data_IF_191686214445
#
_entry.id   IF_191686214445
#
_cell.length_a   1.000
_cell.length_b   1.000
_cell.length_c   1.000
_cell.angle_alpha   90.00
_cell.angle_beta   90.00
_cell.angle_gamma   90.00
#
_symmetry.space_group_name_H-M   'P 1'
#
loop_
_entity.id
_entity.type
_entity.pdbx_description
1 polymer ?
#
# COMPACT_ATOMS: atom_id res chain seq x y z
N UNK A 1 11.66 -12.47 18.25
CA UNK A 1 11.08 -11.70 18.03
C UNK A 1 10.26 -12.04 16.65
N UNK A 2 9.16 -12.07 16.58
CA UNK A 2 8.05 -12.58 15.34
C UNK A 2 8.22 -11.48 14.47
N UNK A 3 8.06 -12.45 13.14
CA UNK A 3 8.65 -11.29 11.90
C UNK A 3 7.34 -10.06 11.88
N UNK A 4 5.38 -11.06 12.24
CA UNK A 4 4.31 -10.50 12.23
C UNK A 4 4.59 -9.43 13.17
N UNK A 5 4.81 -9.42 14.41
CA UNK A 5 4.47 -8.43 15.66
C UNK A 5 5.80 -7.48 14.84
N UNK A 6 6.80 -7.53 14.80
CA UNK A 6 7.77 -6.43 13.92
C UNK A 6 7.50 -5.52 13.06
N UNK A 7 6.99 -6.40 11.99
CA UNK A 7 6.08 -5.68 10.96
C UNK A 7 5.13 -4.30 11.28
N UNK A 8 4.40 -5.31 12.43
CA UNK A 8 3.04 -4.39 12.72
C UNK A 8 3.60 -2.88 13.82
N UNK A 9 4.08 -3.51 14.43
CA UNK A 9 5.13 -2.38 15.62
C UNK A 9 5.60 -0.95 14.97
N UNK A 10 6.85 -1.81 13.68
CA UNK A 10 7.45 -1.01 12.53
C UNK A 10 5.88 0.10 11.90
N UNK A 11 5.00 -0.64 11.60
CA UNK A 11 3.54 -0.23 10.77
C UNK A 11 3.26 1.48 11.55
N UNK A 12 3.08 1.14 12.73
CA UNK A 12 2.50 1.74 13.76
C UNK A 12 3.50 3.18 14.35
N UNK A 13 5.04 2.70 14.00
CA UNK A 13 5.90 3.73 14.17
C UNK A 13 6.09 4.68 13.33
N UNK A 14 5.60 4.28 12.28
CA UNK A 14 5.74 4.85 10.86
C UNK A 14 4.17 5.77 10.64
N UNK A 15 2.93 5.25 11.05
CA UNK A 15 1.72 5.50 10.73
C UNK A 15 1.54 7.29 11.68
N UNK A 16 1.36 8.22 11.44
CA UNK A 16 0.94 9.86 11.69
C UNK A 16 2.00 10.68 10.66
N UNK A 17 1.30 11.55 10.81
CA UNK A 17 1.83 13.03 10.10
C UNK A 17 1.03 12.97 8.93
N UNK A 18 1.61 13.25 7.89
CA UNK A 18 1.26 13.61 5.98
C UNK A 18 1.36 12.29 5.70
N UNK A 19 1.84 11.07 5.76
CA UNK A 19 1.88 9.88 5.43
C UNK A 19 1.30 9.01 5.27
N UNK A 20 0.61 7.89 4.66
CA UNK A 20 -0.07 6.76 4.31
C UNK A 20 0.71 5.39 4.67
N UNK A 21 0.70 4.66 5.22
CA UNK A 21 1.30 3.30 5.68
C UNK A 21 0.34 2.01 5.05
N UNK A 22 1.00 1.06 4.58
CA UNK A 22 0.55 -0.19 3.94
C UNK A 22 1.24 -1.08 4.06
N UNK A 23 0.82 -2.58 4.30
CA UNK A 23 1.36 -3.38 4.20
C UNK A 23 1.64 -4.54 2.81
N UNK A 24 2.19 -5.40 2.38
CA UNK A 24 1.98 -6.93 2.12
C UNK A 24 1.43 -6.38 0.23
N UNK A 25 1.78 -5.53 -0.13
CA UNK A 25 1.78 -5.29 -1.60
C UNK A 25 2.68 -5.61 -2.61
N UNK A 26 1.96 -5.58 -3.90
CA UNK A 26 2.82 -5.90 -4.96
C UNK A 26 3.57 -5.20 -5.54
N UNK A 27 4.90 -4.99 -5.56
CA UNK A 27 5.43 -4.10 -6.37
C UNK A 27 6.29 -4.78 -7.19
N UNK A 28 5.79 -4.60 -8.48
CA UNK A 28 6.43 -5.48 -9.54
C UNK A 28 5.00 -4.79 -11.11
N UNK A 29 6.10 -5.09 -11.93
CA UNK A 29 5.27 -4.28 -13.51
C UNK A 29 4.76 -6.05 -13.60
N UNK A 30 5.86 -6.84 -14.21
CA UNK A 30 5.68 -8.13 -14.86
C UNK A 30 6.02 -9.60 -13.74
N UNK A 31 6.26 -9.17 -12.80
CA UNK A 31 6.74 -10.24 -11.69
C UNK A 31 6.10 -10.60 -11.03
N UNK A 32 6.16 -11.08 -9.53
CA UNK A 32 5.28 -11.48 -8.14
C UNK A 32 6.06 -10.53 -6.97
N UNK A 33 6.80 -9.65 -7.03
CA UNK A 33 7.21 -9.05 -5.85
C UNK A 33 6.23 -8.35 -4.94
N UNK A 34 6.67 -8.64 -3.75
CA UNK A 34 5.55 -8.40 -2.87
C UNK A 34 6.33 -7.45 -2.01
N UNK A 35 5.82 -6.23 -1.46
CA UNK A 35 6.78 -5.10 -0.21
C UNK A 35 6.36 -5.82 0.97
N UNK A 36 6.83 -5.75 1.95
CA UNK A 36 6.56 -5.62 3.09
C UNK A 36 5.59 -4.77 3.76
N UNK A 37 6.38 -2.98 3.43
CA UNK A 37 5.78 -1.92 4.04
C UNK A 37 5.93 -0.66 3.33
N UNK A 38 4.80 -0.32 2.73
CA UNK A 38 5.26 0.81 1.95
C UNK A 38 4.31 2.36 2.38
N UNK A 39 5.12 2.91 2.65
CA UNK A 39 5.44 4.31 3.10
C UNK A 39 5.08 5.49 1.83
N UNK A 40 3.84 6.08 1.54
CA UNK A 40 3.43 7.14 0.80
C UNK A 40 3.29 8.58 1.35
N UNK A 41 3.95 8.94 0.50
CA UNK A 41 4.29 10.82 1.34
C UNK A 41 4.04 11.39 0.10
N UNK A 42 3.01 13.22 0.62
CA UNK A 42 2.96 13.69 -0.86
C UNK A 42 1.15 14.32 -0.27
N UNK A 43 0.78 14.94 -1.52
CA UNK A 43 -0.80 15.35 -1.16
C UNK A 43 -1.79 14.49 -1.36
N UNK A 44 -1.89 13.54 -0.46
CA UNK A 44 -2.93 12.80 -0.12
C UNK A 44 -3.99 13.16 0.10
N UNK A 45 -3.85 14.36 1.29
CA UNK A 45 -5.83 14.80 1.24
C UNK A 45 -6.10 15.28 -0.38
N UNK A 46 -5.68 16.12 -1.08
CA UNK A 46 -5.97 15.93 -2.87
C UNK A 46 -6.96 14.80 -3.33
N UNK A 47 -6.00 13.38 -2.74
CA UNK A 47 -7.09 12.13 -3.63
C UNK A 47 -7.56 11.84 -2.68
N UNK A 48 -7.14 12.06 -1.48
CA UNK A 48 -8.71 11.82 -0.03
C UNK A 48 -10.08 12.43 -0.56
N UNK A 49 -10.26 13.37 -0.96
CA UNK A 49 -11.59 14.27 -1.25
C UNK A 49 -12.18 13.55 -2.89
N UNK A 50 -11.50 12.51 -3.17
CA UNK A 50 -12.12 11.87 -4.16
C UNK A 50 -13.26 10.85 -3.60
N UNK A 51 -12.35 9.86 -2.82
CA UNK A 51 -13.26 8.98 -2.17
C UNK A 51 -11.95 8.24 -1.29
N UNK A 52 -12.79 7.42 -0.23
CA UNK A 52 -11.80 6.68 0.44
C UNK A 52 -11.43 5.41 -0.19
N UNK A 53 -12.20 4.83 -1.61
CA UNK A 53 -12.07 3.65 -2.28
C UNK A 53 -10.74 3.69 -3.23
N UNK A 54 -10.04 2.75 -3.57
CA UNK A 54 -8.87 2.44 -5.03
C UNK A 54 -9.99 2.94 -6.29
N UNK A 55 -8.99 4.16 -6.24
CA UNK A 55 -9.85 3.76 -7.63
C UNK A 55 -8.85 2.98 -9.25
N UNK A 56 -9.79 2.51 -10.10
CA UNK A 56 -8.91 1.70 -11.06
C UNK A 56 -8.32 1.88 -11.62
N UNK A 57 -7.22 1.41 -11.84
CA UNK A 57 -6.15 2.52 -12.69
C UNK A 57 -6.21 2.24 -13.83
N UNK A 58 -6.74 1.01 -14.67
CA UNK A 58 -7.57 1.87 -15.72
C UNK A 58 -8.29 2.52 -16.05
N UNK A 59 -9.00 3.37 -15.00
CA UNK A 59 -9.71 4.67 -15.65
C UNK A 59 -8.85 5.71 -15.15
N UNK A 60 -7.97 5.49 -14.15
CA UNK A 60 -7.11 6.67 -14.22
C UNK A 60 -6.09 7.28 -15.44
N UNK A 61 -5.52 6.12 -15.89
CA UNK A 61 -5.32 5.32 -17.27
C UNK A 61 -5.61 6.33 -18.55
N UNK A 62 -7.37 5.77 -18.41
CA UNK A 62 -8.24 5.95 -19.06
C UNK A 62 -8.45 7.69 -20.12
N UNK A 63 -8.10 7.62 -21.66
CA UNK A 63 -8.42 8.85 -22.25
C UNK A 63 -10.15 9.78 -21.77
N UNK A 64 -10.46 9.99 -20.65
CA UNK A 64 -11.48 10.51 -19.77
C UNK A 64 -11.26 11.55 -19.18
N UNK A 65 -12.02 13.03 -19.62
CA UNK A 65 -11.15 14.10 -18.72
C UNK A 65 -12.62 14.50 -17.77
N UNK A 66 -12.36 15.77 -17.47
CA UNK A 66 -13.89 16.49 -16.66
C UNK A 66 -14.27 17.24 -17.50
N UNK A 67 -14.17 17.37 -18.60
CA UNK A 67 -14.33 18.79 -19.54
C UNK A 67 -15.58 18.16 -20.26
N UNK A 68 -15.52 16.67 -21.30
CA UNK A 68 -16.89 16.62 -21.83
C UNK A 68 -16.90 15.00 -22.16
N UNK A 69 -18.00 14.53 -21.79
CA UNK A 69 -18.10 13.12 -21.29
C UNK A 69 -18.23 12.41 -22.91
N UNK A 70 -17.51 11.42 -22.90
CA UNK A 70 -16.42 10.88 -24.07
C UNK A 70 -17.77 9.02 -24.34
N UNK A 71 -17.74 8.39 -25.20
CA UNK A 71 -17.95 7.47 -25.37
C UNK A 71 -17.03 6.17 -25.18
N UNK A 72 -17.50 5.58 -23.57
CA UNK A 72 -16.25 4.83 -22.59
C UNK A 72 -15.73 3.76 -23.27
N UNK A 73 -16.07 3.26 -24.90
CA UNK A 73 -15.56 1.97 -25.19
C UNK A 73 -14.40 2.68 -26.03
N UNK A 74 -14.09 3.88 -26.52
CA UNK A 74 -13.13 4.75 -27.39
C UNK A 74 -12.13 5.31 -26.79
N UNK A 75 -12.33 5.17 -24.88
CA UNK A 75 -12.05 6.05 -23.92
C UNK A 75 -10.29 5.63 -23.34
N UNK A 76 -10.61 3.74 -23.69
CA UNK A 76 -9.31 2.68 -22.80
C UNK A 76 -8.55 2.26 -23.70
N UNK A 77 -7.60 2.10 -23.29
CA UNK A 77 -6.63 1.02 -24.27
C UNK A 77 -5.94 -0.18 -23.54
N UNK A 78 -7.07 -0.96 -23.04
CA UNK A 78 -7.26 -2.06 -22.47
C UNK A 78 -8.16 -3.17 -23.00
N UNK A 79 -8.01 -4.47 -22.57
CA UNK A 79 -9.60 -5.09 -22.62
C UNK A 79 -10.73 -4.88 -22.64
N UNK A 80 -11.73 -5.20 -23.27
CA UNK A 80 -12.93 -4.51 -23.18
C UNK A 80 -13.46 -4.84 -21.97
N UNK A 81 -13.44 -5.96 -21.82
CA UNK A 81 -14.40 -6.63 -20.23
C UNK A 81 -13.26 -5.95 -18.80
N UNK A 82 -11.82 -5.07 -19.03
CA UNK A 82 -11.31 -4.90 -17.89
C UNK A 82 -11.91 -3.02 -18.04
N UNK A 83 -12.04 -2.75 -19.23
CA UNK A 83 -12.45 -1.25 -19.58
C UNK A 83 -13.86 -1.21 -18.51
N UNK A 84 -14.78 -2.22 -19.02
CA UNK A 84 -16.13 -2.31 -18.72
C UNK A 84 -16.38 -2.36 -16.90
N UNK A 85 -15.40 -3.43 -16.50
CA UNK A 85 -15.20 -3.27 -15.08
C UNK A 85 -14.55 -1.94 -14.59
N UNK A 86 -13.66 -1.61 -15.09
CA UNK A 86 -12.91 -0.16 -14.45
C UNK A 86 -13.78 1.01 -14.81
N UNK A 87 -15.27 1.04 -15.28
CA UNK A 87 -16.27 1.81 -15.71
C UNK A 87 -16.77 1.90 -14.64
N UNK A 88 -17.61 0.94 -14.83
CA UNK A 88 -18.53 0.23 -13.55
C UNK A 88 -18.13 0.64 -11.63
N UNK A 89 -16.53 0.12 -11.83
CA UNK A 89 -16.24 0.56 -10.10
C UNK A 89 -15.65 2.24 -10.35
N UNK A 90 -15.52 3.01 -10.83
CA UNK A 90 -15.10 4.05 -11.15
C UNK A 90 -16.42 4.83 -11.23
N UNK A 91 -17.47 4.76 -11.78
CA UNK A 91 -19.28 5.06 -11.41
C UNK A 91 -19.71 5.24 -9.75
N UNK A 92 -19.23 3.98 -9.49
CA UNK A 92 -19.92 3.29 -8.04
C UNK A 92 -18.78 4.26 -7.17
N UNK A 93 -17.69 4.54 -7.28
CA UNK A 93 -16.93 5.56 -6.55
C UNK A 93 -16.46 7.13 -6.80
N UNK A 94 -17.73 7.46 -7.29
CA UNK A 94 -17.77 8.34 -7.64
C UNK A 94 -16.76 9.09 -8.50
N UNK A 95 -15.84 8.44 -9.09
CA UNK A 95 -15.14 9.29 -10.15
C UNK A 95 -15.54 9.36 -11.26
N UNK A 96 -16.29 8.76 -12.04
CA UNK A 96 -16.99 8.88 -13.36
C UNK A 96 -18.80 8.74 -13.07
N UNK A 97 -18.82 10.19 -13.65
CA UNK A 97 -20.12 10.14 -13.95
C UNK A 97 -20.57 9.31 -15.08
N UNK A 98 -21.47 9.01 -15.17
CA UNK A 98 -22.90 8.44 -16.48
C UNK A 98 -23.81 8.93 -17.03
N UNK A 99 -23.72 8.75 -18.54
CA UNK A 99 -24.79 9.72 -19.00
C UNK A 99 -24.79 8.65 -19.93
N UNK A 100 -26.18 8.39 -20.61
CA UNK A 100 -26.81 8.28 -21.99
C UNK A 100 -27.03 8.83 -22.50
N UNK A 101 -26.85 8.36 -24.03
CA UNK A 101 -27.18 9.42 -25.17
C UNK A 101 -27.34 8.36 -26.64
N UNK A 102 -28.55 8.33 -27.09
CA UNK A 102 -28.89 7.37 -28.01
C UNK A 102 -28.22 5.68 -27.76
N UNK A 103 -28.62 5.15 -26.91
CA UNK A 103 -28.30 4.02 -26.40
C UNK A 103 -26.78 3.60 -25.93
N UNK A 104 -26.26 4.76 -25.99
CA UNK A 104 -24.97 4.72 -25.69
C UNK A 104 -24.50 4.99 -24.34
N UNK A 105 -23.41 4.90 -23.65
CA UNK A 105 -23.24 5.09 -22.33
C UNK A 105 -21.74 5.66 -22.81
N UNK A 106 -21.68 7.33 -22.30
CA UNK A 106 -20.78 7.97 -21.91
C UNK A 106 -19.94 8.52 -20.22
N UNK A 107 -18.95 8.42 -20.31
CA UNK A 107 -18.36 9.03 -19.23
C UNK A 107 -17.31 10.32 -18.77
N UNK A 108 -17.64 10.75 -18.16
CA UNK A 108 -16.20 11.78 -17.63
C UNK A 108 -16.22 11.65 -16.18
N UNK A 109 -15.04 12.41 -16.07
CA UNK A 109 -14.45 12.32 -14.88
C UNK A 109 -14.98 13.22 -13.76
N UNK A 110 -14.95 13.26 -12.70
CA UNK A 110 -16.07 13.95 -11.75
C UNK A 110 -14.87 15.04 -11.18
N UNK A 111 -13.46 14.51 -11.28
CA UNK A 111 -12.15 15.36 -10.67
C UNK A 111 -11.39 15.15 -11.13
N UNK A 112 -9.79 16.22 -11.85
CA UNK A 112 -8.75 15.41 -12.35
C UNK A 112 -8.33 14.38 -11.33
N UNK A 113 -7.59 13.96 -12.01
CA UNK A 113 -6.99 12.61 -10.90
C UNK A 113 -5.53 13.35 -10.64
N UNK A 114 -5.46 13.92 -9.29
CA UNK A 114 -4.18 14.73 -8.67
C UNK A 114 -2.95 13.50 -9.02
N UNK A 115 -1.47 14.59 -8.98
CA UNK A 115 -0.47 13.77 -9.27
C UNK A 115 0.22 13.96 -7.60
N UNK A 116 -0.30 13.38 -7.13
CA UNK A 116 -0.53 13.38 -5.58
C UNK A 116 0.68 12.85 -4.47
N UNK A 117 1.49 11.94 -5.38
CA UNK A 117 2.72 10.82 -4.62
C UNK A 117 3.88 11.48 -5.05
N UNK A 118 4.74 12.23 -3.76
CA UNK A 118 6.35 12.70 -3.77
C UNK A 118 6.87 11.65 -3.31
N UNK A 119 6.63 10.82 -2.78
CA UNK A 119 7.59 9.46 -2.29
C UNK A 119 7.21 8.44 -2.61
N UNK A 120 7.82 7.25 -2.23
CA UNK A 120 7.60 6.33 -2.21
C UNK A 120 8.35 5.43 -1.98
N UNK A 121 8.49 4.87 -0.61
CA UNK A 121 9.30 4.18 0.45
C UNK A 121 9.07 2.85 0.75
N UNK A 122 9.94 1.70 -0.07
CA UNK A 122 9.77 0.12 0.61
C UNK A 122 10.68 -0.20 1.33
N UNK A 123 9.98 -0.57 2.61
CA UNK A 123 10.41 -1.02 3.80
C UNK A 123 10.33 -2.65 4.20
N UNK A 124 11.45 -3.22 4.11
CA UNK A 124 11.87 -4.77 4.16
C UNK A 124 12.29 -5.25 5.40
N UNK A 125 11.08 -5.49 6.06
CA UNK A 125 11.25 -6.32 7.65
C UNK A 125 12.21 -7.37 7.76
N UNK A 126 12.91 -7.26 8.41
CA UNK A 126 14.06 -8.33 8.86
C UNK A 126 14.50 -8.10 10.19
N UNK A 127 13.65 -8.70 11.09
CA UNK A 127 14.32 -8.49 12.35
C UNK A 127 15.78 -9.61 13.17
N UNK A 128 16.03 -10.76 12.39
CA UNK A 128 17.04 -11.59 11.88
C UNK A 128 17.62 -11.60 11.36
N UNK A 129 18.50 -10.88 11.62
CA UNK A 129 19.92 -10.15 10.24
C UNK A 129 20.44 -12.21 9.78
N UNK A 130 20.67 -12.88 10.98
CA UNK A 130 21.96 -14.19 10.99
C UNK A 130 20.75 -15.38 10.13
N UNK A 131 18.97 -14.96 10.11
CA UNK A 131 18.25 -15.41 8.81
C UNK A 131 17.81 -14.86 7.72
N UNK A 132 18.54 -14.54 7.10
CA UNK A 132 18.08 -13.54 6.13
C UNK A 132 17.59 -13.79 4.97
N UNK A 133 17.49 -15.72 4.87
CA UNK A 133 16.80 -16.11 4.07
C UNK A 133 16.82 -15.35 2.32
N UNK A 134 15.62 -15.04 1.72
CA UNK A 134 15.72 -13.87 0.01
C UNK A 134 16.33 -12.36 0.55
N UNK A 135 16.24 -12.37 1.68
CA UNK A 135 16.89 -10.64 1.96
C UNK A 135 17.61 -9.92 0.40
N UNK A 136 19.19 -10.82 0.17
CA UNK A 136 19.75 -9.92 -0.55
C UNK A 136 18.95 -9.57 -1.82
N UNK A 137 18.32 -11.08 -2.36
CA UNK A 137 17.83 -11.06 -3.86
C UNK A 137 16.76 -10.29 -3.73
N UNK A 138 15.77 -9.79 -2.54
CA UNK A 138 14.77 -8.61 -2.54
C UNK A 138 15.08 -7.63 -2.99
N UNK A 139 16.16 -7.26 -1.73
CA UNK A 139 16.41 -5.90 -2.11
C UNK A 139 17.15 -4.97 -3.22
N UNK A 140 18.33 -6.38 -3.83
CA UNK A 140 18.87 -6.64 -5.32
C UNK A 140 17.62 -6.13 -6.65
N UNK A 141 16.04 -6.65 -5.85
CA UNK A 141 15.46 -6.41 -7.09
C UNK A 141 14.42 -5.17 -6.75
N UNK A 142 14.31 -4.60 -5.95
CA UNK A 142 13.55 -3.81 -5.33
C UNK A 142 14.60 -2.36 -6.00
N UNK A 143 15.99 -2.61 -5.79
CA UNK A 143 16.88 -1.17 -6.40
C UNK A 143 17.27 -1.43 -7.63
N UNK A 144 17.03 -2.79 -8.39
CA UNK A 144 17.54 -2.85 -9.52
C UNK A 144 15.98 -2.57 -10.48
N UNK A 145 14.78 -2.71 -10.34
CA UNK A 145 13.42 -2.11 -10.65
C UNK A 145 13.41 -0.35 -10.59
N UNK A 146 13.77 0.07 -9.35
CA UNK A 146 13.54 1.44 -9.09
C UNK A 146 11.96 1.47 -9.42
N UNK A 147 11.06 0.68 -8.69
CA UNK A 147 9.48 1.22 -8.63
C UNK A 147 9.50 2.28 -7.93
N UNK A 148 10.08 2.18 -6.61
CA UNK A 148 9.59 3.05 -5.19
C UNK A 148 11.14 3.96 -5.18
N UNK A 149 10.77 5.09 -4.45
CA UNK A 149 11.81 6.11 -4.43
C UNK A 149 12.76 5.68 -3.92
N UNK A 150 12.77 4.81 -2.66
CA UNK A 150 13.36 4.52 -1.18
C UNK A 150 13.10 3.12 -1.02
N UNK A 151 14.55 2.43 -0.95
CA UNK A 151 14.15 1.17 -0.75
C UNK A 151 14.75 1.05 1.00
N UNK A 152 14.30 0.28 1.97
CA UNK A 152 14.82 0.33 3.18
C UNK A 152 14.95 -0.76 4.01
N UNK A 153 15.71 -1.74 4.57
CA UNK A 153 15.89 -2.63 5.36
C UNK A 153 15.66 -1.83 6.98
N UNK A 154 14.56 -2.29 7.56
CA UNK A 154 14.39 -2.66 9.05
C UNK A 154 14.55 -4.13 9.70
N UNK A 155 15.42 -3.71 10.86
CA UNK A 155 16.01 -4.84 11.66
C UNK A 155 16.04 -4.37 13.03
N UNK A 156 15.80 -5.45 14.39
CA UNK A 156 15.92 -5.35 15.31
C UNK A 156 17.47 -5.63 15.93
N UNK A 157 18.13 -6.30 15.23
CA UNK A 157 19.53 -6.94 15.43
C UNK A 157 20.88 -5.66 15.22
N UNK A 158 21.43 -5.89 16.23
CA UNK A 158 23.08 -4.89 15.82
C UNK A 158 23.28 -4.73 14.22
N UNK A 159 23.20 -4.03 13.79
CA UNK A 159 24.06 -3.72 12.69
C UNK A 159 25.54 -3.59 12.34
N UNK A 160 26.19 -5.06 11.87
CA UNK A 160 27.44 -4.80 11.55
C UNK A 160 28.20 -4.51 9.96
N UNK A 161 29.77 -4.30 10.13
CA UNK A 161 29.76 -3.78 8.81
C UNK A 161 29.65 -4.79 8.22
N UNK A 162 29.72 -6.13 8.43
CA UNK A 162 29.63 -7.58 7.52
C UNK A 162 28.00 -7.53 7.19
N UNK A 163 27.06 -7.13 7.40
CA UNK A 163 25.85 -6.88 7.10
C UNK A 163 26.04 -6.13 6.29
N UNK A 164 26.40 -4.71 6.73
CA UNK A 164 26.17 -3.89 5.60
C UNK A 164 27.02 -3.72 4.04
N UNK A 165 28.13 -5.01 3.88
CA UNK A 165 28.60 -5.66 2.75
C UNK A 165 27.80 -6.42 2.21
N UNK A 166 26.61 -7.08 2.28
CA UNK A 166 25.67 -7.89 1.78
C UNK A 166 24.53 -6.73 1.04
N UNK A 167 24.57 -5.67 1.82
CA UNK A 167 23.39 -4.85 1.13
C UNK A 167 23.48 -3.92 0.45
N UNK A 168 22.61 -3.55 -0.91
CA UNK A 168 23.15 -2.63 -1.83
C UNK A 168 23.55 -1.53 -1.45
N UNK A 169 24.31 -0.41 -1.67
CA UNK A 169 24.68 0.78 -1.25
C UNK A 169 23.19 1.96 -1.00
N UNK A 170 22.64 1.49 -2.25
CA UNK A 170 21.19 3.01 -2.18
C UNK A 170 20.64 3.02 -0.49
N UNK A 171 20.27 1.42 -0.49
CA UNK A 171 19.41 0.53 0.43
C UNK A 171 19.29 1.57 1.88
N UNK A 172 18.71 2.32 2.73
CA UNK A 172 18.63 2.50 3.74
C UNK A 172 18.51 1.49 5.10
N UNK A 173 19.48 1.33 6.19
CA UNK A 173 18.91 0.87 7.29
C UNK A 173 18.83 1.28 8.57
N UNK A 174 17.60 0.36 8.33
CA UNK A 174 17.07 1.23 10.53
C UNK A 174 17.41 0.47 11.68
N UNK A 175 17.66 0.14 12.42
CA UNK A 175 17.38 -0.33 13.69
C UNK A 175 16.23 0.18 14.27
N UNK A 176 15.60 -0.78 14.94
CA UNK A 176 14.16 -0.35 15.19
C UNK A 176 13.92 -1.79 16.37
N UNK A 177 13.84 -0.85 17.14
CA UNK A 177 13.05 -1.63 18.72
C UNK A 177 11.49 -1.57 18.74
N UNK A 178 10.67 -2.93 18.61
CA UNK A 178 9.40 -2.46 18.58
C UNK A 178 8.49 -2.18 19.74
N UNK A 179 9.11 -2.42 20.97
CA UNK A 179 9.16 -2.56 22.01
C UNK A 179 8.96 -0.93 22.50
N UNK A 180 10.08 0.10 22.80
CA UNK A 180 9.88 1.38 22.50
C UNK A 180 9.51 2.00 21.39
N UNK A 181 9.36 1.62 20.14
CA UNK A 181 9.12 2.29 19.23
C UNK A 181 10.39 3.59 18.86
N UNK A 182 11.42 2.79 19.04
CA UNK A 182 12.60 3.72 18.82
C UNK A 182 13.27 3.47 17.36
N UNK A 183 13.24 4.06 16.44
CA UNK A 183 14.22 3.73 15.03
C UNK A 183 15.58 4.84 15.02
N UNK A 184 16.33 4.09 15.43
CA UNK A 184 18.11 4.28 14.89
C UNK A 184 18.34 4.07 13.37
N UNK A 185 18.64 5.30 12.55
CA UNK A 185 18.89 5.45 11.24
C UNK A 185 20.53 5.03 11.17
N UNK A 186 20.83 4.01 11.04
CA UNK A 186 22.52 2.98 10.79
C UNK A 186 22.70 3.55 8.93
N UNK A 187 21.99 3.69 8.13
CA UNK A 187 22.40 4.18 7.14
C UNK A 187 21.35 5.06 6.24
N UNK A 188 21.36 6.26 5.71
CA UNK A 188 20.08 6.89 4.71
C UNK A 188 20.15 6.27 3.71
N UNK A 189 18.97 5.71 3.36
CA UNK A 189 18.58 5.72 1.89
C UNK A 189 18.92 6.30 0.68
N UNK A 190 19.52 5.73 -0.42
CA UNK A 190 19.34 7.34 -1.73
C UNK A 190 18.34 7.11 -2.68
N UNK A 191 18.30 8.29 -3.18
CA UNK A 191 16.60 8.15 -3.86
C UNK A 191 17.02 7.26 -5.23
N UNK A 192 16.35 6.49 -5.82
CA UNK A 192 16.51 5.69 -6.70
C UNK A 192 15.93 6.56 -7.91
N UNK A 193 16.50 5.88 -9.38
CA UNK A 193 16.11 7.12 -10.62
C UNK A 193 14.52 6.79 -11.43
N UNK A 194 13.37 6.80 -10.40
CA UNK A 194 12.25 6.41 -10.92
C UNK A 194 11.57 6.86 -12.27
N UNK A 195 12.31 7.55 -12.68
CA UNK A 195 12.02 8.53 -14.29
C UNK A 195 12.65 7.39 -15.02
N UNK A 196 13.75 6.59 -15.15
CA UNK A 196 14.63 5.62 -15.71
C UNK A 196 13.68 4.51 -16.01
N UNK A 197 14.68 3.74 -17.23
CA UNK A 197 14.32 2.59 -17.05
C UNK A 197 14.74 1.23 -15.83
N UNK A 198 14.14 0.27 -15.96
CA UNK A 198 14.70 -0.45 -14.64
C UNK A 198 14.75 -1.93 -15.50
N UNK A 199 15.46 -3.12 -14.34
CA UNK A 199 15.38 -4.24 -14.54
C UNK A 199 14.79 -5.30 -13.48
N UNK A 200 13.64 -5.65 -13.92
CA UNK A 200 12.91 -7.26 -13.18
C UNK A 200 13.36 -8.08 -12.92
N UNK A 201 13.23 -8.74 -12.13
CA UNK A 201 13.72 -10.02 -11.75
C UNK A 201 12.03 -10.83 -11.78
N UNK A 202 12.06 -11.78 -13.13
CA UNK A 202 11.29 -12.63 -13.16
C UNK A 202 11.24 -14.05 -11.90
N UNK A 203 11.97 -14.76 -12.42
CA UNK A 203 12.49 -15.83 -11.92
C UNK A 203 14.12 -16.23 -11.42
N UNK A 204 14.17 -16.73 -10.59
CA UNK A 204 15.38 -17.56 -10.17
C UNK A 204 15.34 -18.99 -10.57
N UNK A 205 16.42 -19.16 -11.45
CA UNK A 205 16.67 -20.81 -11.31
C UNK A 205 18.65 -21.07 -10.91
N UNK A 206 18.96 -22.30 -10.32
CA UNK A 206 20.29 -22.71 -9.87
C UNK A 206 21.27 -21.95 -10.55
N UNK A 207 21.23 -21.77 -11.98
CA UNK A 207 22.01 -21.16 -13.22
C UNK A 207 22.14 -20.25 -13.68
N UNK A 208 20.78 -19.54 -13.80
CA UNK A 208 20.29 -18.28 -14.54
C UNK A 208 19.23 -17.78 -13.37
N UNK A 209 19.19 -16.08 -13.91
CA UNK A 209 18.07 -15.45 -13.37
C UNK A 209 17.31 -14.79 -14.64
N UNK A 210 16.28 -15.25 -14.57
CA UNK A 210 15.52 -14.48 -15.70
C UNK A 210 14.96 -13.11 -15.49
N UNK A 211 15.45 -11.67 -16.37
CA UNK A 211 15.06 -10.98 -16.19
C UNK A 211 14.30 -9.98 -17.40
N UNK A 212 13.80 -9.03 -16.62
CA UNK A 212 12.73 -8.10 -18.02
C UNK A 212 13.05 -6.40 -18.19
N UNK A 213 13.39 -5.71 -18.96
CA UNK A 213 13.56 -4.59 -18.85
C UNK A 213 12.33 -3.96 -18.90
N UNK A 214 12.40 -3.09 -18.11
CA UNK A 214 11.20 -2.22 -17.91
C UNK A 214 10.53 -0.64 -18.20
N UNK A 215 10.32 0.04 -18.85
CA UNK A 215 9.93 1.02 -18.81
C UNK A 215 9.91 2.21 -18.12
N UNK A 216 10.28 3.52 -18.39
CA UNK A 216 10.20 4.57 -17.24
C UNK A 216 8.36 4.83 -16.92
N UNK A 217 7.84 3.99 -18.51
CA UNK A 217 6.30 4.24 -18.72
C UNK A 217 5.28 3.13 -17.99
N UNK A 218 6.47 1.80 -17.93
CA UNK A 218 5.74 1.02 -17.41
C UNK A 218 5.75 0.93 -15.61
N UNK A 219 7.15 1.86 -15.26
CA UNK A 219 7.30 2.06 -13.73
C UNK A 219 6.16 2.95 -13.02
N UNK A 220 5.83 4.03 -14.14
CA UNK A 220 5.09 4.94 -13.25
C UNK A 220 3.80 4.28 -13.79
N UNK A 221 3.25 3.48 -14.64
CA UNK A 221 1.68 3.00 -14.28
C UNK A 221 1.73 2.46 -13.24
N UNK A 222 2.69 1.26 -13.32
CA UNK A 222 2.77 0.70 -11.68
C UNK A 222 3.09 1.03 -10.21
N UNK A 223 3.58 2.51 -10.34
CA UNK A 223 3.93 3.37 -8.90
C UNK A 223 2.40 4.28 -8.86
N UNK A 224 1.65 4.39 -9.72
CA UNK A 224 0.17 4.49 -9.57
C UNK A 224 -0.37 3.12 -9.07
N UNK A 225 -0.32 2.33 -9.48
CA UNK A 225 -1.02 0.91 -8.85
C UNK A 225 -0.20 0.85 -7.89
N UNK A 226 0.44 1.28 -7.27
CA UNK A 226 1.33 0.80 -6.06
C UNK A 226 0.34 1.75 -4.93
N UNK A 227 0.98 3.36 -5.28
CA UNK A 227 0.04 3.96 -4.53
C UNK A 227 -1.22 3.99 -4.49
N UNK A 228 -2.39 3.78 -5.51
CA UNK A 228 -3.85 3.47 -5.38
C UNK A 228 -3.92 2.20 -4.44
N UNK A 229 -3.45 1.10 -4.32
CA UNK A 229 -3.17 -0.27 -3.38
C UNK A 229 -2.75 0.15 -1.55
N UNK A 230 -2.12 1.25 -2.08
CA UNK A 230 -1.70 1.92 -0.28
C UNK A 230 -2.50 2.64 0.46
N UNK A 231 -3.18 3.25 -0.72
CA UNK A 231 -4.30 4.64 -0.22
C UNK A 231 -5.33 3.52 -0.35
N UNK A 232 -5.79 2.08 -0.66
CA UNK A 232 -7.02 1.80 -0.31
C UNK A 232 -6.97 0.60 0.66
N UNK A 233 -5.67 -0.19 0.95
CA UNK A 233 -5.84 -1.23 1.92
C UNK A 233 -5.37 -0.73 3.40
N UNK A 234 -4.11 0.35 3.24
CA UNK A 234 -3.72 0.43 4.55
C UNK A 234 -3.09 -0.56 5.45
N UNK A 235 -2.45 -0.90 6.25
CA UNK A 235 -1.94 -1.85 7.04
C UNK A 235 -2.21 -2.70 8.06
N UNK A 236 -3.66 -2.67 8.51
CA UNK A 236 -4.72 -3.20 9.63
C UNK A 236 -5.74 -4.06 9.17
N UNK A 237 -4.54 -4.69 7.99
CA UNK A 237 -5.43 -6.25 6.72
C UNK A 237 -5.02 -7.58 8.32
N UNK A 238 -5.51 -7.79 9.15
CA UNK A 238 -5.29 -8.75 9.95
C UNK A 238 -7.09 -9.30 10.70
N UNK A 239 -7.07 -10.08 11.25
CA UNK A 239 -8.11 -11.22 11.70
C UNK A 239 -7.79 -10.90 13.16
N UNK A 240 -9.14 -10.92 14.08
CA UNK A 240 -8.79 -10.30 15.47
C UNK A 240 -8.93 -11.59 16.33
N UNK A 241 -8.09 -12.37 16.71
CA UNK A 241 -8.25 -13.87 17.31
C UNK A 241 -9.87 -13.91 17.75
N UNK A 242 -10.52 -14.86 18.22
CA UNK A 242 -11.81 -15.18 18.38
C UNK A 242 -11.51 -15.66 20.34
N UNK A 243 -10.54 -15.08 20.65
CA UNK A 243 -9.81 -15.26 22.19
C UNK A 243 -10.05 -14.45 22.97
N UNK A 244 -10.42 -14.61 24.79
CA UNK A 244 -10.80 -13.69 25.64
C UNK A 244 -9.94 -13.74 25.87
N UNK A 245 -8.06 -13.79 25.80
CA UNK A 245 -6.80 -13.07 26.06
C UNK A 245 -6.62 -12.14 24.90
N UNK A 246 -7.61 -11.57 23.72
CA UNK A 246 -6.97 -10.81 22.79
C UNK A 246 -7.65 -9.52 23.30
N UNK A 247 -6.77 -8.36 23.65
CA UNK A 247 -7.21 -7.12 24.13
C UNK A 247 -6.25 -6.17 22.46
N UNK A 248 -7.35 -5.96 22.11
CA UNK A 248 -6.46 -4.57 21.03
C UNK A 248 -5.82 -3.55 21.70
N UNK A 249 -4.42 -2.92 21.31
CA UNK A 249 -4.45 -1.62 21.78
C UNK A 249 -4.74 -0.74 21.46
N UNK A 250 -4.08 0.42 22.07
CA UNK A 250 -5.23 2.37 21.33
C UNK A 250 -4.34 2.00 19.72
N UNK A 251 -3.57 1.19 18.86
CA UNK A 251 -3.20 1.41 17.71
C UNK A 251 -4.35 0.01 16.57
N UNK A 252 -4.64 -0.78 17.65
CA UNK A 252 -5.57 -1.37 17.05
C UNK A 252 -4.57 -3.14 16.87
N UNK A 253 -3.38 -2.91 17.20
CA UNK A 253 -2.33 -4.42 17.55
C UNK A 253 -3.24 -5.49 18.09
N UNK A 254 -3.72 -6.66 17.60
CA UNK A 254 -4.00 -7.88 18.30
C UNK A 254 -2.89 -8.19 19.59
N UNK A 255 -3.54 -7.41 20.56
CA UNK A 255 -2.60 -8.28 21.52
C UNK A 255 -2.94 -9.54 22.58
N UNK A 256 -2.06 -10.06 22.71
CA UNK A 256 -2.25 -11.09 23.83
C UNK A 256 -1.69 -11.09 24.94
N UNK A 257 -3.03 -11.13 25.94
CA UNK A 257 -2.51 -10.88 27.36
C UNK A 257 -1.77 -12.06 27.72
N UNK A 258 -2.29 -13.08 27.81
CA UNK A 258 -1.33 -14.19 28.25
C UNK A 258 -0.34 -14.65 27.48
N UNK A 259 0.27 -13.98 26.29
CA UNK A 259 2.07 -14.15 25.79
C UNK A 259 2.31 -12.90 26.14
N UNK A 260 1.79 -11.68 26.11
CA UNK A 260 2.07 -9.87 26.68
C UNK A 260 2.93 -9.98 25.28
N UNK A 261 2.50 -10.01 24.12
CA UNK A 261 2.91 -9.53 22.53
C UNK A 261 1.58 -9.60 21.92
N UNK A 262 1.91 -8.97 20.57
CA UNK A 262 1.11 -8.95 19.50
C UNK A 262 0.93 -10.37 18.75
N UNK A 263 -0.23 -11.12 18.33
CA UNK A 263 -0.53 -12.36 17.80
C UNK A 263 -0.93 -11.93 16.46
N UNK A 264 -0.61 -13.34 15.78
CA UNK A 264 -1.08 -13.40 14.78
C UNK A 264 -2.16 -14.16 14.67
N UNK A 265 -3.77 -14.60 14.39
CA UNK A 265 -4.87 -15.24 14.76
C UNK A 265 -4.39 -16.10 13.82
N UNK A 266 -4.16 -16.46 12.59
CA UNK A 266 -4.07 -17.78 11.55
C UNK A 266 -3.12 -18.81 12.39
N UNK A 267 -1.75 -18.16 13.49
CA UNK A 267 -0.87 -18.42 13.45
C UNK A 267 -1.14 -19.42 14.74
N UNK A 268 -1.25 -18.51 15.99
CA UNK A 268 -1.21 -18.65 17.23
C UNK A 268 -2.12 -18.41 18.39
N UNK A 269 -3.41 -18.72 18.18
CA UNK A 269 -4.44 -18.26 18.77
C UNK A 269 -5.48 -19.38 18.07
N UNK A 270 -5.34 -20.67 17.76
CA UNK A 270 -6.57 -21.31 17.84
C UNK A 270 -6.40 -22.53 19.34
N UNK A 271 -7.18 -23.26 19.22
CA UNK A 271 -8.31 -23.98 20.21
C UNK A 271 -6.53 -24.70 20.82
N UNK A 272 -5.13 -25.04 20.23
CA UNK A 272 -4.36 -26.11 20.54
C UNK A 272 -3.41 -25.12 21.49
N UNK A 273 -3.74 -23.79 21.60
CA UNK A 273 -3.07 -22.88 22.31
C UNK A 273 -3.47 -22.72 23.55
N UNK A 274 -2.60 -23.37 24.63
CA UNK A 274 -2.80 -23.42 26.16
C UNK A 274 -3.31 -22.13 26.76
N UNK A 275 -3.25 -21.30 26.30
CA UNK A 275 -3.68 -20.07 26.69
C UNK A 275 -4.97 -19.42 26.07
N UNK A 276 -5.81 -20.51 25.14
CA UNK A 276 -6.72 -20.29 24.37
C UNK A 276 -7.88 -20.15 25.53
N UNK A 277 -8.70 -19.27 25.29
CA UNK A 277 -10.22 -19.27 25.82
C UNK A 277 -10.85 -18.82 25.04
N UNK A 278 -12.11 -19.48 24.04
CA UNK A 278 -12.93 -19.09 23.18
C UNK A 278 -13.93 -17.61 23.90
N UNK A 279 -13.75 -16.98 22.96
CA UNK A 279 -14.08 -15.39 23.12
C UNK A 279 -14.75 -14.95 21.47
N UNK A 280 -16.04 -14.14 21.47
CA UNK A 280 -15.80 -13.28 20.86
C UNK A 280 -14.91 -12.50 19.52
N UNK A 281 -14.55 -12.62 18.94
CA UNK A 281 -13.24 -11.48 18.27
C UNK A 281 -13.46 -9.94 18.72
N UNK A 282 -12.11 -9.61 18.66
CA UNK A 282 -12.52 -7.87 19.60
C UNK A 282 -13.27 -7.22 18.05
N UNK A 283 -14.48 -6.38 18.08
CA UNK A 283 -14.50 -5.67 17.19
C UNK A 283 -13.87 -4.22 17.20
N UNK A 284 -13.12 -3.75 16.33
CA UNK A 284 -12.12 -2.47 16.23
C UNK A 284 -12.82 -2.09 14.90
N UNK A 285 -12.79 -0.72 15.05
CA UNK A 285 -13.56 -0.13 14.23
C UNK A 285 -11.87 0.54 13.27
N UNK A 286 -11.31 -0.45 12.27
CA UNK A 286 -10.25 0.23 11.86
C UNK A 286 -10.41 1.60 10.97
N UNK A 287 -11.19 1.67 10.37
CA UNK A 287 -11.34 2.63 9.67
C UNK A 287 -11.11 4.17 10.25
N UNK A 288 -12.40 4.22 11.39
CA UNK A 288 -11.83 5.22 12.27
C UNK A 288 -10.84 5.43 13.14
N UNK A 289 -9.73 4.26 13.30
CA UNK A 289 -8.19 4.22 13.39
C UNK A 289 -7.61 4.95 12.33
N UNK A 290 -7.53 4.70 11.44
CA UNK A 290 -6.77 5.13 10.13
C UNK A 290 -7.33 6.36 9.94
N UNK A 291 -8.59 6.69 9.90
CA UNK A 291 -9.12 8.55 9.83
C UNK A 291 -8.66 9.41 10.57
N UNK A 292 -8.15 8.51 12.28
CA UNK A 292 -7.61 9.56 13.07
C UNK A 292 -5.83 9.60 13.08
N UNK A 293 -5.42 8.56 12.84
CA UNK A 293 -3.99 8.58 12.70
C UNK A 293 -3.15 8.47 11.19
N UNK A 294 -4.09 9.02 10.16
CA UNK A 294 -3.33 9.26 8.67
C UNK A 294 -3.98 10.41 8.19
N UNK A 295 -4.23 11.05 6.94
CA UNK A 295 -4.42 11.61 6.07
C UNK A 295 -5.74 10.89 4.95
N UNK A 296 -6.03 9.65 5.47
CA UNK A 296 -6.73 8.85 4.53
C UNK A 296 -8.41 9.75 4.82
N UNK A 297 -9.29 9.43 4.35
CA UNK A 297 -10.73 9.59 4.89
C UNK A 297 -11.79 8.89 4.22
N UNK A 298 -12.49 8.74 5.27
CA UNK A 298 -13.39 7.62 4.97
C UNK A 298 -15.15 7.87 4.34
N UNK A 299 -15.31 9.40 5.02
CA UNK A 299 -16.32 9.56 4.20
C UNK A 299 -15.99 11.14 3.47
N UNK A 300 -15.46 11.63 2.44
CA UNK A 300 -15.03 12.58 1.74
C UNK A 300 -16.25 12.90 1.45
N UNK A 301 -16.36 14.58 1.21
CA UNK A 301 -17.57 15.00 0.48
C UNK A 301 -17.71 14.79 -0.73
N UNK A 302 -16.78 14.42 -1.46
CA UNK A 302 -16.53 13.95 -3.17
C UNK A 302 -16.39 15.19 -3.82
N UNK A 303 -16.86 14.63 -5.68
CA UNK A 303 -16.18 15.82 -6.52
C UNK A 303 -18.05 15.70 -6.85
N UNK A 304 -18.56 14.93 -6.44
CA UNK A 304 -20.21 15.13 -7.26
C UNK A 304 -20.85 16.61 -7.33
N UNK A 305 -21.32 17.00 -8.59
CA UNK A 305 -22.25 17.86 -8.37
C UNK A 305 -23.02 18.19 -7.21
N UNK A 306 -23.63 18.83 -5.92
CA UNK A 306 -24.39 19.66 -5.90
C UNK A 306 -25.26 19.86 -7.55
N UNK A 307 -26.39 19.69 -7.87
CA UNK A 307 -27.37 20.28 -8.30
C UNK A 307 -27.53 21.85 -7.69
N UNK A 308 -26.90 22.91 -8.37
CA UNK A 308 -27.54 24.07 -7.48
C UNK A 308 -28.24 24.33 -8.64
N UNK A 309 -29.67 24.56 -8.14
CA UNK A 309 -30.91 24.90 -9.37
C UNK A 309 -32.21 24.77 -8.54
N UNK A 310 -32.12 24.08 -7.72
CA UNK A 310 -33.93 23.92 -7.17
C UNK A 310 -34.04 24.87 -5.78
N UNK A 311 -33.58 25.65 -5.57
CA UNK A 311 -33.89 26.42 -4.24
C UNK A 311 -34.04 27.87 -5.23
N UNK A 312 -34.00 27.96 -6.65
CA UNK A 312 -34.47 29.23 -7.70
C UNK A 312 -35.51 29.26 -8.52
N UNK A 313 -36.42 28.50 -7.67
CA UNK A 313 -37.72 27.82 -7.98
C UNK A 313 -38.75 27.76 -6.81
N UNK A 314 -39.08 29.39 -6.13
CA UNK A 314 -40.18 29.33 -5.51
C UNK A 314 -41.03 30.68 -5.76
#
# INVERSE_FOLDING_TARGET
MREFGFELALCVALEGGERLVSRQLGGHVHGRRILDTVVVEGDIPARAAITPERIPAAAIEADVGTGRARYWKNAFDCHPERAERAVELAVERGFFERERRGGRTYVRQTARYPDWVECLTAVENKPDLDRPGDLETQLRTDVSLALVDEVVLATADYVTRAHLNRIPEEVGVWRFDPDSGEREVVREPTRLPTDGPGIERIEGHPSRTDVRPVTAGEIAGARTRLAERAYAKGWRTFDYPACAECSPDDAGLPQCAWKGRPVRASEECGSECGGYEASEPASVDTDALRTERSPWESDPDGFGRRQSGLDRFR
#
